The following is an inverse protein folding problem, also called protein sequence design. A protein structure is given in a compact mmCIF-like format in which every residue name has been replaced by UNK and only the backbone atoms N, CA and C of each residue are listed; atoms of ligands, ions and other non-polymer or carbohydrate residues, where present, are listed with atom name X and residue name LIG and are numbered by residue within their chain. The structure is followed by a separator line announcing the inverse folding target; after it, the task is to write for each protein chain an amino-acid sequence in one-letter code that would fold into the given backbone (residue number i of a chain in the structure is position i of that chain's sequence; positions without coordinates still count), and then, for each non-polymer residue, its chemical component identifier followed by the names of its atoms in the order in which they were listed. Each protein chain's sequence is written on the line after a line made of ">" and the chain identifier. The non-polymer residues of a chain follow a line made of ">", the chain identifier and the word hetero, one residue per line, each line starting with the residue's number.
data_IF_480204677375
#
_entry.id   IF_480204677375
#
_cell.length_a   1.000
_cell.length_b   1.000
_cell.length_c   1.000
_cell.angle_alpha   90.00
_cell.angle_beta   90.00
_cell.angle_gamma   90.00
#
_symmetry.space_group_name_H-M   'P 1'
#
loop_
_entity.id
_entity.type
_entity.pdbx_description
1 polymer ?
#
# COMPACT_ATOMS: atom_id res chain seq x y z
N UNK A 1 -1.54 29.04 6.24
CA UNK A 1 -1.02 28.37 6.25
C UNK A 1 0.23 28.33 5.55
N UNK A 2 1.15 27.58 6.53
CA UNK A 2 2.45 27.81 6.50
C UNK A 2 2.56 26.40 5.57
N UNK A 3 4.12 26.15 4.84
CA UNK A 3 4.18 25.24 4.08
C UNK A 3 4.32 23.43 4.93
N UNK A 4 4.37 23.57 6.69
CA UNK A 4 4.41 22.53 7.63
C UNK A 4 2.89 22.41 8.00
N UNK A 5 1.95 23.21 7.57
CA UNK A 5 0.71 23.01 7.81
C UNK A 5 0.25 21.83 6.33
N UNK A 6 0.53 21.94 5.25
CA UNK A 6 0.30 21.50 4.29
C UNK A 6 0.92 20.32 4.50
N UNK A 7 1.94 19.83 4.62
CA UNK A 7 2.32 18.73 4.94
C UNK A 7 1.89 17.66 5.92
N UNK A 8 1.62 17.92 6.82
CA UNK A 8 0.61 17.38 8.20
C UNK A 8 -0.96 17.13 7.81
N UNK A 9 -1.00 18.17 6.77
CA UNK A 9 -2.86 17.83 6.56
C UNK A 9 -2.77 16.65 5.43
N UNK A 10 -1.84 16.64 4.50
CA UNK A 10 -1.49 15.36 3.69
C UNK A 10 -1.15 14.49 4.38
N UNK A 11 -0.41 14.28 4.83
CA UNK A 11 -0.32 13.01 5.85
C UNK A 11 -1.50 12.11 6.58
N UNK A 12 -2.17 13.18 7.02
CA UNK A 12 -3.51 12.97 7.89
C UNK A 12 -4.37 12.10 6.92
N UNK A 13 -4.70 12.84 5.72
CA UNK A 13 -5.54 12.31 4.35
C UNK A 13 -5.18 11.12 4.31
N UNK A 14 -3.69 11.15 4.01
CA UNK A 14 -3.07 9.84 3.66
C UNK A 14 -3.65 9.00 4.61
N UNK A 15 -3.17 8.93 5.65
CA UNK A 15 -3.29 8.04 6.64
C UNK A 15 -5.09 7.91 6.99
N UNK A 16 -5.91 8.39 6.88
CA UNK A 16 -7.27 8.31 6.57
C UNK A 16 -7.67 7.51 5.43
N UNK A 17 -6.93 7.86 3.98
CA UNK A 17 -6.95 6.44 2.78
C UNK A 17 -6.24 5.31 3.41
N UNK A 18 -5.62 5.18 3.89
CA UNK A 18 -5.23 3.80 4.67
C UNK A 18 -6.21 3.09 5.23
N UNK A 19 -7.35 4.00 6.29
CA UNK A 19 -8.22 3.38 7.11
C UNK A 19 -9.44 2.91 6.02
N UNK A 20 -9.66 3.61 5.70
CA UNK A 20 -10.57 3.37 4.05
C UNK A 20 -10.57 1.96 3.51
N UNK A 21 -9.27 1.89 3.22
CA UNK A 21 -8.49 0.73 2.58
C UNK A 21 -8.54 -0.87 3.22
N UNK A 22 -8.49 -0.47 4.33
CA UNK A 22 -8.45 -1.31 5.67
C UNK A 22 -9.82 -1.98 5.62
N UNK A 23 -10.81 -1.02 5.83
CA UNK A 23 -12.23 -1.46 6.08
C UNK A 23 -12.61 -2.10 5.02
N UNK A 24 -12.23 -1.55 3.54
CA UNK A 24 -12.88 -2.19 2.50
C UNK A 24 -12.35 -3.75 2.32
N UNK A 25 -11.20 -3.52 2.03
CA UNK A 25 -10.31 -5.44 2.16
C UNK A 25 -9.28 -5.41 3.35
N UNK A 26 -10.06 -6.01 4.21
CA UNK A 26 -9.67 -6.21 5.40
C UNK A 26 -8.66 -7.28 5.65
N UNK A 27 -8.73 -8.12 5.00
CA UNK A 27 -7.83 -9.51 4.18
C UNK A 27 -6.48 -9.38 3.48
N UNK A 28 -7.16 -8.95 2.24
CA UNK A 28 -6.22 -8.52 1.02
C UNK A 28 -6.45 -7.30 0.38
N UNK A 29 -5.44 -6.50 0.14
CA UNK A 29 -5.21 -5.40 -0.37
C UNK A 29 -5.11 -5.70 -2.21
N UNK A 30 -6.12 -5.68 -3.36
CA UNK A 30 -5.35 -5.88 -4.45
C UNK A 30 -4.79 -4.54 -5.36
N UNK A 31 -3.93 -5.39 -6.07
CA UNK A 31 -2.42 -4.31 -6.25
C UNK A 31 -3.66 -2.64 -7.35
N UNK A 32 -4.22 -3.00 -7.96
CA UNK A 32 -5.22 -2.15 -8.36
C UNK A 32 -5.55 -0.76 -7.41
N UNK A 33 -5.64 -0.99 -6.22
CA UNK A 33 -6.24 -0.68 -5.45
C UNK A 33 -5.39 0.76 -4.79
N UNK A 34 -3.79 0.11 -4.48
CA UNK A 34 -2.56 0.82 -4.24
C UNK A 34 -2.35 1.71 -5.29
N UNK A 35 -2.45 1.30 -6.81
CA UNK A 35 -1.94 1.86 -7.92
C UNK A 35 -3.07 3.39 -7.89
N UNK A 36 -4.01 2.86 -7.81
CA UNK A 36 -5.28 3.86 -7.80
C UNK A 36 -4.89 5.10 -6.75
N UNK A 37 -4.90 4.52 -5.09
CA UNK A 37 -4.39 5.30 -4.09
C UNK A 37 -2.85 6.22 -4.56
N UNK A 38 -1.84 5.42 -4.85
CA UNK A 38 -0.47 6.01 -5.29
C UNK A 38 -0.43 7.29 -6.57
N UNK A 39 -1.53 6.61 -7.55
CA UNK A 39 -1.71 7.44 -8.64
C UNK A 39 -0.56 7.13 -9.84
N UNK A 40 -0.44 5.61 -9.97
CA UNK A 40 0.62 4.99 -10.23
C UNK A 40 -0.04 3.91 -11.31
N UNK A 41 0.73 3.42 -11.95
CA UNK A 41 0.60 2.13 -12.68
C UNK A 41 0.55 0.74 -12.04
N UNK A 42 -0.11 -0.23 -12.08
CA UNK A 42 -0.52 -1.41 -11.35
C UNK A 42 1.33 -2.39 -11.45
N UNK A 43 1.47 -2.21 -12.74
CA UNK A 43 2.76 -2.25 -13.09
C UNK A 43 4.30 -1.26 -12.38
N UNK A 44 4.42 -0.54 -11.95
CA UNK A 44 4.52 0.50 -10.89
C UNK A 44 4.76 -0.42 -9.79
N UNK A 45 3.42 -0.49 -9.16
CA UNK A 45 3.29 -1.22 -7.46
C UNK A 45 4.07 -2.52 -7.91
N UNK A 46 3.84 -3.42 -9.13
CA UNK A 46 4.41 -5.12 -9.10
C UNK A 46 5.62 -5.05 -9.02
N UNK A 47 6.53 -3.77 -10.05
CA UNK A 47 7.78 -3.85 -9.74
C UNK A 47 8.21 -3.09 -8.56
N UNK A 48 7.69 -2.37 -7.56
CA UNK A 48 8.00 -1.69 -6.47
C UNK A 48 8.04 -3.00 -5.41
N UNK A 49 6.95 -4.17 -5.50
CA UNK A 49 7.03 -4.85 -4.66
C UNK A 49 8.16 -6.11 -4.97
N UNK A 50 8.13 -6.01 -6.33
CA UNK A 50 9.24 -7.30 -6.53
C UNK A 50 10.75 -6.76 -6.07
N UNK A 51 11.29 -5.59 -6.43
CA UNK A 51 12.03 -4.66 -6.05
C UNK A 51 13.08 -4.32 -4.58
N UNK A 52 11.73 -4.15 -4.02
CA UNK A 52 12.02 -3.87 -2.63
C UNK A 52 12.01 -4.75 -1.56
N UNK A 53 11.50 -6.13 -2.23
CA UNK A 53 11.39 -7.08 -1.50
C UNK A 53 10.01 -7.26 -0.95
N UNK A 54 9.28 -7.63 -1.64
CA UNK A 54 7.69 -8.06 -1.08
C UNK A 54 6.82 -7.05 -0.68
N UNK A 55 7.17 -5.70 -0.30
CA UNK A 55 6.59 -4.97 0.77
C UNK A 55 7.01 -5.97 2.34
N UNK A 56 7.88 -7.00 2.24
CA UNK A 56 7.59 -8.22 3.31
C UNK A 56 6.60 -9.21 3.16
N UNK A 57 5.38 -9.06 2.48
CA UNK A 57 4.00 -9.62 2.36
C UNK A 57 3.46 -10.38 1.16
N UNK A 58 4.11 -9.72 -0.27
CA UNK A 58 3.01 -10.04 -1.67
C UNK A 58 3.47 -11.50 -1.49
N UNK A 59 2.62 -12.37 -1.60
CA UNK A 59 2.82 -13.80 -1.72
C UNK A 59 2.33 -13.82 -2.88
N UNK A 60 3.30 -14.47 -3.78
CA UNK A 60 3.10 -14.87 -5.15
C UNK A 60 1.52 -15.79 -5.34
N UNK A 61 1.19 -16.17 -6.00
CA UNK A 61 0.46 -17.04 -6.31
C UNK A 61 0.64 -18.01 -7.12
N UNK A 62 0.58 -19.52 -6.52
CA UNK A 62 1.06 -20.38 -7.58
C UNK A 62 -0.05 -20.94 -8.74
N UNK A 63 0.60 -20.90 -9.60
CA UNK A 63 -0.40 -21.29 -10.91
C UNK A 63 -0.96 -20.03 -11.79
N UNK A 64 -0.32 -18.67 -11.19
CA UNK A 64 -0.45 -17.60 -12.53
C UNK A 64 0.45 -17.36 -12.95
N UNK A 65 -0.14 -17.31 -14.34
CA UNK A 65 1.13 -17.08 -15.56
C UNK A 65 1.84 -15.36 -15.64
N UNK A 66 0.68 -14.65 -15.32
CA UNK A 66 1.03 -13.18 -14.85
C UNK A 66 1.71 -12.66 -13.58
N UNK A 67 2.49 -13.47 -12.71
CA UNK A 67 2.65 -13.24 -11.14
C UNK A 67 1.30 -12.66 -10.85
N UNK A 68 0.63 -13.31 -10.65
CA UNK A 68 -0.61 -12.78 -9.50
C UNK A 68 -0.17 -12.69 -7.99
N UNK A 69 0.12 -11.20 -7.59
CA UNK A 69 0.53 -11.19 -5.95
C UNK A 69 -0.83 -10.98 -5.31
N UNK A 70 -1.19 -11.36 -4.07
CA UNK A 70 -1.71 -11.16 -3.12
C UNK A 70 -0.88 -10.07 -2.09
N UNK A 71 -1.41 -8.96 -1.35
CA UNK A 71 -0.96 -8.13 -0.62
C UNK A 71 -1.73 -8.66 0.89
N UNK A 72 -1.28 -9.21 1.63
CA UNK A 72 -1.89 -9.45 2.94
C UNK A 72 -2.28 -8.33 3.46
N UNK A 73 -3.68 -7.66 3.97
CA UNK A 73 -3.53 -6.21 4.42
C UNK A 73 -2.90 -6.03 5.58
N UNK A 74 -3.19 -6.93 6.92
CA UNK A 74 -2.58 -7.08 8.23
C UNK A 74 -1.34 -6.77 8.29
N UNK A 75 -0.27 -7.15 7.39
CA UNK A 75 1.46 -7.01 6.99
C UNK A 75 1.21 -5.64 6.59
N UNK A 76 0.41 -5.14 5.32
CA UNK A 76 0.71 -3.98 4.44
C UNK A 76 0.72 -2.54 5.40
N UNK A 77 -0.07 -2.77 6.41
CA UNK A 77 -0.56 -2.15 7.74
C UNK A 77 0.77 -1.86 8.18
N UNK A 78 1.08 -3.04 8.73
CA UNK A 78 2.59 -3.09 9.89
C UNK A 78 3.61 -2.60 9.16
N UNK A 79 4.00 -2.63 7.93
CA UNK A 79 5.06 -2.29 7.21
C UNK A 79 4.61 -0.75 7.08
N UNK A 80 3.52 0.27 6.21
CA UNK A 80 3.42 1.04 6.46
C UNK A 80 3.61 1.72 8.11
N UNK A 81 2.87 1.50 8.84
CA UNK A 81 3.27 1.81 10.50
C UNK A 81 4.61 2.01 10.81
N UNK A 82 5.57 1.02 10.26
CA UNK A 82 6.81 0.88 10.66
C UNK A 82 8.15 2.10 9.80
N UNK A 83 7.72 2.17 8.35
CA UNK A 83 8.13 3.10 7.55
C UNK A 83 7.57 4.21 7.99
N UNK A 84 6.31 5.02 7.85
CA UNK A 84 5.88 6.09 7.79
C UNK A 84 4.81 6.26 9.23
N UNK A 85 4.53 5.04 9.51
CA UNK A 85 4.04 5.55 11.27
C UNK A 85 4.68 6.75 12.24
N UNK A 86 3.94 7.84 12.09
CA UNK A 86 3.75 8.81 12.63
C UNK A 86 4.36 8.54 14.52
N UNK A 87 5.63 9.12 15.17
CA UNK A 87 5.66 8.60 16.16
C UNK A 87 5.03 9.83 16.97
#
# INVERSE_FOLDING_TARGET
>A
MTGTDKIKEFIAQDTEKLAEIVEAHPFQIPVKVLAEWWHCSEDSVRNAITQHGYLGIAQRQPGKVNAGFVIPTGHFVRWWCCQFGVQ
#
